data_IF_024060626470
#
_entry.id   IF_024060626470
#
_cell.length_a   1.000
_cell.length_b   1.000
_cell.length_c   1.000
_cell.angle_alpha   90.00
_cell.angle_beta   90.00
_cell.angle_gamma   90.00
#
_symmetry.space_group_name_H-M   'P 1'
#
loop_
_entity.id
_entity.type
_entity.pdbx_description
1 polymer ?
#
# COMPACT_ATOMS: atom_id res chain seq x y z
N UNK A 1 27.67 -10.03 54.47
CA UNK A 1 28.74 -9.20 54.66
C UNK A 1 28.47 -7.76 54.58
N UNK A 2 28.73 -7.28 56.23
CA UNK A 2 28.61 -6.00 56.71
C UNK A 2 29.46 -4.92 56.61
N UNK A 3 29.73 -3.73 56.14
CA UNK A 3 31.02 -3.13 56.19
C UNK A 3 29.94 -1.82 56.87
N UNK A 4 30.25 -1.03 57.76
CA UNK A 4 29.87 0.34 58.01
C UNK A 4 30.94 1.31 58.88
N UNK A 5 31.00 2.45 58.81
CA UNK A 5 31.65 3.34 59.64
C UNK A 5 33.00 3.66 58.47
N UNK A 6 32.99 5.75 58.60
CA UNK A 6 32.30 6.87 59.52
C UNK A 6 32.95 7.82 59.36
N UNK A 7 32.72 9.08 59.31
CA UNK A 7 32.96 10.37 59.97
C UNK A 7 32.95 11.47 59.32
N UNK A 8 32.13 12.26 59.20
CA UNK A 8 32.91 13.95 60.06
C UNK A 8 33.77 14.91 59.41
N UNK A 9 33.42 16.12 59.14
CA UNK A 9 32.61 17.59 59.79
C UNK A 9 32.70 18.67 58.91
N UNK A 10 31.76 19.42 59.28
CA UNK A 10 31.33 21.09 58.97
C UNK A 10 32.90 21.86 58.46
N UNK A 11 32.71 22.88 57.83
CA UNK A 11 31.48 24.28 57.60
C UNK A 11 31.95 25.35 56.26
N UNK A 12 31.59 26.10 55.93
CA UNK A 12 31.56 27.49 55.85
C UNK A 12 30.78 27.70 54.63
N UNK A 13 30.04 29.13 54.29
CA UNK A 13 28.93 29.10 53.55
C UNK A 13 29.19 30.02 51.91
N UNK A 14 28.47 30.70 51.58
CA UNK A 14 28.35 31.56 50.37
C UNK A 14 27.29 31.61 49.46
N UNK A 15 26.92 32.61 48.83
CA UNK A 15 25.19 32.60 49.06
C UNK A 15 24.13 32.20 48.08
N UNK A 16 23.10 31.98 48.32
CA UNK A 16 21.91 32.35 47.20
C UNK A 16 22.17 33.07 45.92
N UNK A 17 21.65 32.45 44.38
CA UNK A 17 21.29 32.20 43.54
C UNK A 17 21.94 31.65 42.79
N UNK A 18 21.01 30.67 41.81
CA UNK A 18 20.92 30.13 40.61
C UNK A 18 19.38 28.97 41.18
N UNK A 19 18.64 29.68 40.91
CA UNK A 19 17.52 28.93 40.90
C UNK A 19 17.46 28.19 39.28
N UNK A 20 17.89 27.23 39.50
CA UNK A 20 18.10 25.93 38.93
C UNK A 20 16.71 25.28 38.68
N UNK A 21 15.82 26.17 38.54
CA UNK A 21 14.22 25.53 37.96
C UNK A 21 14.66 24.40 37.41
N UNK A 22 14.72 23.02 37.60
CA UNK A 22 14.32 22.04 37.07
C UNK A 22 13.82 22.36 35.72
N UNK A 23 13.98 22.19 34.18
CA UNK A 23 12.81 22.34 33.39
C UNK A 23 11.75 21.85 33.41
N UNK A 24 10.76 22.22 33.38
CA UNK A 24 8.89 22.38 34.16
C UNK A 24 8.60 21.00 33.34
N UNK A 25 8.43 19.77 33.56
CA UNK A 25 8.86 18.72 32.79
C UNK A 25 7.01 19.22 32.21
N UNK A 26 7.91 19.38 30.62
CA UNK A 26 6.83 20.00 29.71
C UNK A 26 5.76 19.16 30.01
N UNK A 27 4.60 20.50 29.99
CA UNK A 27 3.44 19.62 30.30
C UNK A 27 2.83 18.52 29.59
N UNK A 28 2.41 17.08 30.70
CA UNK A 28 2.72 15.80 29.73
C UNK A 28 1.14 15.92 28.72
N UNK A 29 1.38 15.88 27.86
CA UNK A 29 0.16 16.09 26.42
C UNK A 29 -0.88 14.70 27.11
N UNK A 30 -2.07 14.77 27.16
CA UNK A 30 -3.04 13.71 27.09
C UNK A 30 -3.53 13.45 26.20
N UNK A 31 -2.58 12.58 25.60
CA UNK A 31 -2.39 12.27 24.12
C UNK A 31 -3.01 10.84 24.14
N UNK A 32 -3.81 10.60 22.96
CA UNK A 32 -4.10 9.26 22.73
C UNK A 32 -2.76 8.45 22.42
N UNK A 33 -2.62 6.80 23.19
CA UNK A 33 -1.60 5.97 22.68
C UNK A 33 -1.54 5.60 21.09
N UNK A 34 -2.33 5.69 20.30
CA UNK A 34 -2.27 5.18 19.25
C UNK A 34 -3.63 6.17 18.16
N UNK A 35 -3.52 5.32 17.04
CA UNK A 35 -5.18 5.98 16.02
C UNK A 35 -5.14 4.55 15.43
N UNK A 36 -6.52 3.93 15.58
CA UNK A 36 -6.69 3.08 14.26
C UNK A 36 -7.29 3.57 13.26
N UNK A 37 -6.65 3.26 11.88
CA UNK A 37 -6.92 3.41 10.74
C UNK A 37 -7.83 2.68 9.99
N UNK A 38 -8.73 2.83 9.20
CA UNK A 38 -9.87 2.23 8.82
C UNK A 38 -10.41 2.47 7.38
N UNK A 39 -9.80 1.50 6.24
CA UNK A 39 -9.53 1.81 5.24
C UNK A 39 -11.12 2.04 4.50
N UNK A 40 -11.50 2.66 3.84
CA UNK A 40 -12.77 3.07 3.18
C UNK A 40 -12.81 2.44 1.37
N UNK A 41 -14.23 3.02 1.25
CA UNK A 41 -14.64 2.05 -0.25
C UNK A 41 -13.97 3.26 -1.43
N UNK A 42 -13.63 3.09 -2.28
CA UNK A 42 -12.61 3.48 -3.27
C UNK A 42 -11.41 3.45 -3.23
N UNK A 43 -10.71 3.24 -2.15
CA UNK A 43 -9.37 3.37 -2.10
C UNK A 43 -8.63 2.57 -3.15
N UNK A 44 -7.50 3.36 -3.76
CA UNK A 44 -6.96 2.95 -4.78
C UNK A 44 -5.49 2.81 -4.80
N UNK A 45 -5.03 2.07 -5.86
CA UNK A 45 -4.09 1.83 -5.40
C UNK A 45 -3.11 1.53 -7.10
N UNK A 46 -2.07 2.46 -7.66
CA UNK A 46 -1.10 1.66 -8.86
C UNK A 46 0.01 1.73 -8.82
N UNK A 47 0.25 0.62 -8.79
CA UNK A 47 1.85 0.48 -8.46
C UNK A 47 2.23 0.42 -9.82
N UNK A 48 3.03 0.90 -10.33
CA UNK A 48 3.07 1.14 -11.69
C UNK A 48 2.31 1.03 -12.61
N UNK A 49 2.46 1.71 -13.87
CA UNK A 49 1.34 2.41 -14.87
C UNK A 49 0.87 1.39 -16.13
N UNK A 50 2.14 1.17 -16.17
CA UNK A 50 1.92 -0.08 -17.50
C UNK A 50 2.11 -1.21 -17.24
N UNK A 51 1.58 -1.54 -15.90
CA UNK A 51 1.26 -3.17 -15.55
C UNK A 51 -0.11 -3.23 -14.98
N UNK A 52 -0.14 -4.75 -14.62
CA UNK A 52 -1.14 -4.64 -13.44
C UNK A 52 -1.26 -4.64 -12.45
N UNK A 53 -0.37 -3.68 -11.53
CA UNK A 53 -0.31 -3.12 -10.78
C UNK A 53 -1.65 -1.70 -10.73
N UNK A 54 -1.72 -1.56 -12.02
CA UNK A 54 -2.68 -0.30 -11.91
C UNK A 54 -3.94 -0.78 -12.07
N UNK A 55 -4.91 0.36 -10.95
CA UNK A 55 -5.86 0.32 -10.80
C UNK A 55 -6.30 -0.99 -9.91
N UNK A 56 -5.74 -0.94 -8.72
CA UNK A 56 -5.28 -2.13 -7.70
C UNK A 56 -6.62 -1.22 -6.75
N UNK A 57 -7.51 -1.70 -6.22
CA UNK A 57 -8.60 -1.29 -5.32
C UNK A 57 -8.26 -2.01 -3.87
N UNK A 58 -7.58 -1.08 -2.65
CA UNK A 58 -7.56 -1.71 -1.44
C UNK A 58 -8.89 -2.18 -0.67
N UNK A 59 -9.20 -3.33 -0.12
CA UNK A 59 -10.01 -3.46 0.60
C UNK A 59 -10.57 -2.90 1.62
N UNK A 60 -11.61 -2.30 1.54
CA UNK A 60 -12.85 -1.55 2.14
C UNK A 60 -12.61 -2.35 3.33
N UNK A 61 -13.01 -1.66 4.98
CA UNK A 61 -12.71 -2.20 6.16
C UNK A 61 -11.55 -3.01 6.77
N UNK A 62 -10.61 -2.57 5.55
CA UNK A 62 -8.86 -2.79 6.49
C UNK A 62 -9.03 -2.05 7.29
N UNK A 63 -8.39 -2.64 8.89
CA UNK A 63 -7.58 -1.93 10.09
C UNK A 63 -6.52 -2.82 10.13
N UNK A 64 -6.08 -1.18 10.67
CA UNK A 64 -4.41 -1.24 11.26
C UNK A 64 -4.24 -0.29 12.37
N UNK A 65 -3.57 -0.07 13.25
CA UNK A 65 -3.14 0.96 14.64
C UNK A 65 -1.60 1.11 14.35
N UNK A 66 -1.99 2.32 14.19
CA UNK A 66 -0.26 3.45 14.20
C UNK A 66 -0.40 4.29 15.69
N UNK A 67 0.91 3.44 16.60
CA UNK A 67 1.43 4.82 17.73
C UNK A 67 1.53 5.78 17.27
N UNK A 68 1.48 6.73 18.54
CA UNK A 68 1.46 7.92 18.86
C UNK A 68 2.24 7.67 19.67
N UNK A 69 3.63 8.57 19.01
CA UNK A 69 5.20 8.85 19.98
C UNK A 69 5.11 9.99 20.27
N UNK A 70 6.01 10.79 19.84
CA UNK A 70 6.36 11.95 20.04
C UNK A 70 5.35 13.53 19.74
N UNK A 71 4.59 13.71 20.73
CA UNK A 71 3.90 15.14 19.92
C UNK A 71 4.96 16.57 20.24
N UNK A 72 3.99 17.21 19.50
CA UNK A 72 4.91 19.00 19.83
C UNK A 72 3.94 19.25 21.08
N UNK A 73 5.18 20.62 22.20
CA UNK A 73 4.02 21.04 23.51
C UNK A 73 2.89 21.56 22.78
N UNK A 74 2.50 21.78 21.88
CA UNK A 74 0.85 22.35 21.79
C UNK A 74 -0.02 20.73 21.85
N UNK A 75 0.64 19.08 21.92
CA UNK A 75 0.16 18.31 21.58
C UNK A 75 -0.97 18.23 20.58
N UNK A 76 -0.30 19.33 19.43
CA UNK A 76 -1.35 19.47 18.07
C UNK A 76 -0.95 18.01 17.07
N UNK A 77 0.48 18.59 17.05
CA UNK A 77 1.14 17.39 15.83
C UNK A 77 1.85 16.13 16.83
N UNK A 78 1.75 15.38 16.58
CA UNK A 78 2.41 13.93 16.65
C UNK A 78 2.94 13.01 15.61
N UNK A 79 3.94 12.56 15.88
CA UNK A 79 4.74 11.42 15.18
C UNK A 79 4.15 9.75 15.29
N UNK A 80 3.77 9.49 14.30
CA UNK A 80 2.93 8.05 13.66
C UNK A 80 3.99 6.96 13.32
N UNK A 81 4.29 6.17 14.13
CA UNK A 81 4.75 4.38 13.82
C UNK A 81 4.06 3.41 13.77
N UNK A 82 4.38 2.98 12.56
CA UNK A 82 3.30 1.49 12.37
C UNK A 82 3.44 0.89 11.07
N UNK A 83 2.46 -0.68 10.81
CA UNK A 83 1.12 -0.66 11.86
C UNK A 83 1.96 -1.71 13.16
N UNK A 84 0.95 -1.38 14.19
CA UNK A 84 1.36 -2.01 15.72
C UNK A 84 -0.13 -2.77 15.79
N UNK A 85 -0.03 -3.38 16.47
CA UNK A 85 -1.13 -4.84 17.41
C UNK A 85 -2.61 -3.86 17.32
N UNK A 86 -3.57 -4.13 16.54
CA UNK A 86 -4.66 -3.78 16.97
C UNK A 86 -5.20 -4.12 18.08
N UNK A 87 -5.09 -3.80 19.67
CA UNK A 87 -5.99 -4.52 20.52
C UNK A 87 -7.18 -4.14 20.64
N UNK A 88 -7.50 -3.07 19.66
CA UNK A 88 -9.32 -2.66 19.82
C UNK A 88 -10.42 -2.64 18.79
N UNK A 89 -10.08 -4.14 18.17
CA UNK A 89 -10.49 -4.06 16.86
C UNK A 89 -10.16 -5.38 16.12
N UNK A 90 -10.90 -5.82 14.69
CA UNK A 90 -10.19 -6.52 13.55
C UNK A 90 -8.36 -6.61 13.89
N UNK A 91 -7.40 -7.05 13.90
CA UNK A 91 -6.31 -7.44 13.38
C UNK A 91 -5.71 -7.89 12.05
N UNK A 92 -6.03 -7.00 11.45
CA UNK A 92 -5.04 -7.55 9.82
C UNK A 92 -4.03 -8.48 9.59
N UNK A 93 -3.43 -8.06 10.82
CA UNK A 93 -1.89 -8.92 10.96
C UNK A 93 -2.51 -10.80 10.90
N UNK A 94 -1.88 -11.21 9.72
CA UNK A 94 -2.25 -13.05 9.20
C UNK A 94 -0.83 -13.31 8.82
N UNK A 95 -0.86 -14.56 8.70
CA UNK A 95 0.15 -15.65 8.49
C UNK A 95 0.75 -15.22 6.87
N UNK A 96 1.86 -15.25 6.67
CA UNK A 96 1.92 -15.20 5.16
C UNK A 96 1.93 -16.14 4.62
N UNK A 97 1.76 -17.45 5.41
CA UNK A 97 2.26 -19.05 4.92
C UNK A 97 0.88 -19.51 4.96
N UNK A 98 -0.16 -18.83 5.69
CA UNK A 98 -1.50 -18.92 5.61
C UNK A 98 -2.45 -17.72 6.21
N UNK A 99 -3.07 -16.93 5.52
CA UNK A 99 -3.59 -15.82 5.34
C UNK A 99 -4.67 -15.74 5.98
N UNK A 100 -5.42 -17.08 5.99
CA UNK A 100 -6.31 -17.30 7.18
C UNK A 100 -6.19 -16.59 8.45
N UNK A 101 -4.71 -17.35 9.14
CA UNK A 101 -4.26 -17.74 10.11
C UNK A 101 -3.99 -15.89 10.58
N UNK A 102 -5.03 -15.70 12.08
CA UNK A 102 -4.26 -14.60 12.34
C UNK A 102 -3.37 -14.39 13.08
N UNK A 103 -2.35 -13.22 13.25
CA UNK A 103 -1.08 -13.63 14.28
C UNK A 103 -0.82 -12.47 15.19
N UNK A 104 0.11 -12.75 16.06
CA UNK A 104 0.66 -11.61 16.61
C UNK A 104 1.61 -11.43 17.00
N UNK A 105 2.68 -13.15 16.75
CA UNK A 105 4.12 -13.40 16.32
C UNK A 105 4.56 -14.42 15.01
N UNK A 106 5.63 -14.12 14.46
CA UNK A 106 6.10 -14.93 13.58
C UNK A 106 5.84 -17.18 14.01
N UNK A 107 5.85 -16.74 15.61
CA UNK A 107 5.73 -18.17 16.02
C UNK A 107 4.68 -18.93 15.80
N UNK A 108 3.55 -17.59 15.72
CA UNK A 108 2.07 -18.34 15.75
C UNK A 108 1.54 -18.76 14.28
N UNK A 109 2.79 -18.52 13.48
CA UNK A 109 2.47 -18.82 11.83
C UNK A 109 3.05 -20.52 11.47
N UNK A 110 1.87 -21.49 10.89
CA UNK A 110 2.41 -22.66 10.38
C UNK A 110 3.58 -22.46 10.19
N UNK A 111 4.37 -23.42 10.00
CA UNK A 111 5.60 -23.53 9.10
C UNK A 111 4.94 -23.99 7.59
N UNK A 112 5.64 -22.73 6.95
CA UNK A 112 5.25 -23.25 5.67
C UNK A 112 5.61 -24.73 4.80
N UNK A 113 4.75 -24.79 3.37
CA UNK A 113 5.46 -25.87 2.77
C UNK A 113 6.91 -25.08 2.13
N UNK A 114 6.87 -25.61 1.05
CA UNK A 114 8.65 -25.91 0.08
C UNK A 114 9.28 -24.53 0.14
N UNK A 115 8.80 -23.51 0.49
CA UNK A 115 8.83 -22.17 0.40
C UNK A 115 10.56 -21.52 1.39
N UNK A 116 11.07 -21.22 0.77
CA UNK A 116 12.44 -20.28 1.11
C UNK A 116 12.05 -19.47 2.16
N UNK A 117 11.13 -18.74 2.53
CA UNK A 117 11.39 -17.52 3.17
C UNK A 117 10.38 -17.57 4.55
N UNK A 118 10.77 -17.62 5.65
CA UNK A 118 10.34 -18.10 6.57
C UNK A 118 8.97 -17.36 6.90
N UNK A 119 7.95 -17.83 7.72
CA UNK A 119 6.69 -17.81 8.23
C UNK A 119 6.54 -16.14 8.52
N UNK A 120 6.03 -14.90 8.02
CA UNK A 120 6.35 -13.94 8.75
C UNK A 120 4.37 -13.93 9.41
N UNK A 121 4.38 -13.16 10.39
CA UNK A 121 3.40 -12.02 10.89
C UNK A 121 2.93 -10.84 10.67
N UNK A 122 2.90 -10.39 8.94
CA UNK A 122 2.92 -9.29 8.76
C UNK A 122 1.04 -8.64 8.63
N UNK A 123 0.97 -7.16 8.55
CA UNK A 123 -0.17 -6.76 8.15
C UNK A 123 -0.32 -6.59 6.25
N UNK A 124 -1.03 -7.58 6.21
CA UNK A 124 -1.57 -7.36 4.56
C UNK A 124 -2.36 -6.30 4.30
N UNK A 125 -1.88 -6.01 3.08
CA UNK A 125 -2.66 -4.26 2.74
C UNK A 125 -3.58 -5.33 1.39
N UNK A 126 -4.33 -5.97 1.60
CA UNK A 126 -5.35 -6.70 1.01
C UNK A 126 -5.05 -7.97 0.98
N UNK A 127 -6.35 -8.89 0.63
CA UNK A 127 -6.19 -10.35 0.19
C UNK A 127 -5.50 -11.12 -0.68
N UNK A 128 -4.75 -11.83 -0.79
CA UNK A 128 -3.91 -12.63 -1.83
C UNK A 128 -4.87 -12.42 -2.91
N UNK A 129 -3.99 -11.87 -4.21
CA UNK A 129 -4.67 -11.73 -5.48
C UNK A 129 -3.65 -12.34 -6.43
N UNK A 130 -4.51 -13.14 -7.81
CA UNK A 130 -3.93 -13.74 -8.47
C UNK A 130 -3.67 -12.50 -9.75
N UNK A 131 -2.19 -12.76 -10.06
CA UNK A 131 -1.90 -12.28 -11.64
C UNK A 131 -1.78 -13.26 -12.85
N UNK A 132 -2.42 -12.89 -13.74
CA UNK A 132 -3.07 -13.92 -14.96
C UNK A 132 -3.16 -15.33 -14.14
N UNK A 133 -2.66 -16.47 -14.82
CA UNK A 133 -3.02 -17.85 -14.36
C UNK A 133 -2.04 -18.16 -13.41
N UNK A 134 -0.90 -18.17 -13.06
CA UNK A 134 0.23 -18.54 -12.60
C UNK A 134 0.87 -17.55 -11.15
N UNK A 135 0.09 -16.47 -11.22
CA UNK A 135 1.15 -15.81 -10.39
C UNK A 135 0.69 -15.70 -8.79
N UNK A 136 0.56 -15.46 -7.81
CA UNK A 136 -0.53 -14.92 -6.65
C UNK A 136 0.25 -13.69 -5.88
N UNK A 137 0.05 -13.11 -5.59
CA UNK A 137 0.54 -11.84 -4.68
C UNK A 137 -0.03 -11.26 -3.89
N UNK A 138 0.90 -11.00 -2.93
CA UNK A 138 0.29 -10.83 -1.47
C UNK A 138 1.14 -9.76 -1.20
N UNK A 139 0.70 -8.48 -0.97
CA UNK A 139 1.32 -6.81 -0.38
C UNK A 139 0.81 -7.09 1.19
N UNK A 140 1.78 -6.48 1.50
CA UNK A 140 2.57 -6.44 3.06
C UNK A 140 3.18 -5.08 3.11
N UNK A 141 2.38 -4.61 4.62
CA UNK A 141 3.38 -3.53 5.04
C UNK A 141 4.21 -4.42 6.42
N UNK A 142 5.43 -4.52 5.44
CA UNK A 142 6.92 -5.23 6.28
C UNK A 142 8.02 -3.77 6.75
N UNK A 143 8.62 -4.14 7.68
CA UNK A 143 9.49 -3.51 7.99
C UNK A 143 10.78 -3.75 7.28
N UNK A 144 11.16 -2.33 6.36
CA UNK A 144 11.87 -2.57 5.55
C UNK A 144 13.29 -3.29 5.99
N UNK A 145 14.63 -3.88 4.96
CA UNK A 145 15.72 -4.48 5.39
C UNK A 145 16.78 -4.18 6.70
N UNK A 146 16.22 -2.60 7.09
CA UNK A 146 17.28 -1.88 8.33
C UNK A 146 16.31 -1.86 9.60
N UNK A 147 15.43 -2.48 9.69
CA UNK A 147 13.93 -2.39 10.50
C UNK A 147 13.36 -1.34 11.08
N UNK A 148 13.06 -0.55 9.81
CA UNK A 148 12.33 0.53 10.03
C UNK A 148 10.71 0.26 9.77
N UNK A 149 10.00 0.56 10.37
CA UNK A 149 8.32 0.53 10.42
C UNK A 149 7.85 0.74 9.03
N UNK A 150 6.98 0.01 8.47
CA UNK A 150 6.85 0.44 6.98
C UNK A 150 5.97 1.84 6.78
N UNK A 151 5.15 2.46 7.77
CA UNK A 151 4.35 3.47 7.89
C UNK A 151 4.95 4.33 9.35
N UNK A 152 5.69 5.43 8.86
CA UNK A 152 6.03 6.87 9.49
C UNK A 152 5.53 7.85 9.18
N UNK A 153 5.26 9.05 10.24
CA UNK A 153 5.24 10.25 9.12
C UNK A 153 4.63 10.95 11.35
N UNK A 154 3.41 11.68 10.54
CA UNK A 154 2.74 12.99 11.79
C UNK A 154 1.21 12.94 11.24
N UNK A 155 0.29 13.09 12.41
CA UNK A 155 -0.90 13.27 12.45
C UNK A 155 -1.03 14.73 13.38
N UNK A 156 -1.86 15.75 12.91
CA UNK A 156 -2.54 16.86 13.46
C UNK A 156 -4.01 16.26 13.76
N UNK A 157 -3.31 16.45 15.03
CA UNK A 157 -4.85 15.75 16.27
C UNK A 157 -6.27 17.11 16.53
N UNK A 158 -6.04 18.15 16.28
CA UNK A 158 -6.86 19.24 15.44
C UNK A 158 -7.69 18.90 14.75
N UNK A 159 -6.86 18.39 13.69
CA UNK A 159 -7.44 19.01 11.80
C UNK A 159 -7.32 17.23 11.63
N UNK A 160 -6.97 16.22 11.93
CA UNK A 160 -6.92 15.05 11.21
C UNK A 160 -5.94 15.10 10.40
N UNK A 161 -5.33 16.08 10.05
CA UNK A 161 -4.43 16.01 8.85
C UNK A 161 -3.41 14.57 9.30
N UNK A 162 -3.16 14.33 8.40
CA UNK A 162 -2.00 13.15 8.40
C UNK A 162 -0.97 13.40 7.12
N UNK A 163 0.47 12.92 7.44
CA UNK A 163 1.30 13.22 6.47
C UNK A 163 2.11 11.65 6.87
N UNK A 164 2.17 10.84 5.74
CA UNK A 164 3.02 9.48 6.61
C UNK A 164 3.56 8.74 5.06
N UNK A 165 4.56 8.07 5.05
CA UNK A 165 5.42 7.94 4.40
C UNK A 165 5.01 6.29 4.49
N UNK A 166 5.01 5.76 3.82
CA UNK A 166 4.40 4.60 3.47
C UNK A 166 5.25 3.62 2.62
N UNK A 167 5.47 2.45 3.10
CA UNK A 167 6.41 1.38 2.48
C UNK A 167 5.86 -0.08 2.31
N UNK A 168 5.69 -0.87 1.15
CA UNK A 168 5.31 -2.02 0.83
C UNK A 168 5.77 -3.15 0.92
N UNK A 169 5.42 -4.25 1.01
CA UNK A 169 6.38 -5.08 0.56
C UNK A 169 5.36 -6.11 -0.24
N UNK A 170 6.17 -6.69 -1.50
CA UNK A 170 5.49 -7.41 -2.25
C UNK A 170 6.09 -8.83 -2.19
N UNK A 171 5.31 -10.19 -1.98
CA UNK A 171 5.11 -11.15 -1.67
C UNK A 171 4.58 -11.86 -2.77
N UNK A 172 5.37 -12.47 -4.26
CA UNK A 172 4.75 -13.36 -5.31
C UNK A 172 5.22 -14.48 -5.45
N UNK A 173 4.23 -15.31 -5.45
CA UNK A 173 4.70 -17.27 -6.17
C UNK A 173 4.31 -17.10 -7.58
N UNK A 174 5.30 -17.72 -8.06
CA UNK A 174 5.08 -18.13 -9.94
C UNK A 174 4.96 -19.14 -10.18
N UNK A 175 4.30 -19.89 -9.34
CA UNK A 175 3.90 -21.64 -9.75
C UNK A 175 2.20 -21.94 -9.42
N UNK A 176 1.69 -20.77 -9.30
CA UNK A 176 0.23 -20.56 -9.23
C UNK A 176 -0.39 -19.48 -8.90
N UNK A 177 -1.97 -19.56 -9.28
CA UNK A 177 -2.78 -18.48 -9.06
C UNK A 177 -2.68 -18.27 -7.49
N UNK A 178 -3.81 -17.41 -6.80
CA UNK A 178 -4.29 -17.39 -5.98
C UNK A 178 -5.50 -18.30 -5.62
N UNK A 179 -6.07 -18.61 -4.90
CA UNK A 179 -7.68 -19.12 -4.60
C UNK A 179 -8.40 -17.92 -4.81
N UNK A 180 -9.54 -17.94 -5.15
CA UNK A 180 -10.36 -17.10 -5.39
C UNK A 180 -11.46 -17.56 -4.12
N UNK A 181 -12.75 -16.60 -4.10
CA UNK A 181 -14.00 -16.98 -3.16
C UNK A 181 -14.52 -16.99 -4.08
N UNK A 182 -15.31 -17.66 -4.41
CA UNK A 182 -16.43 -17.88 -5.48
C UNK A 182 -17.73 -18.37 -4.52
N UNK A 183 -18.44 -17.59 -5.17
CA UNK A 183 -20.05 -18.21 -5.37
C UNK A 183 -20.45 -19.70 -5.18
N UNK A 184 -21.08 -20.30 -4.20
CA UNK A 184 -21.43 -22.04 -4.28
C UNK A 184 -22.90 -21.83 -5.39
N UNK A 185 -22.84 -22.75 -5.94
CA UNK A 185 -23.89 -22.81 -6.83
C UNK A 185 -24.07 -22.00 -7.71
N UNK A 186 -23.10 -21.10 -7.80
CA UNK A 186 -23.24 -20.57 -9.82
C UNK A 186 -23.05 -21.64 -10.76
N UNK A 187 -24.53 -22.31 -10.94
CA UNK A 187 -24.52 -22.91 -12.03
C UNK A 187 -23.56 -22.26 -13.62
N UNK A 188 -23.25 -23.10 -14.17
CA UNK A 188 -22.14 -22.92 -14.76
C UNK A 188 -22.43 -21.08 -16.14
N UNK A 189 -21.32 -20.62 -16.30
CA UNK A 189 -21.14 -19.32 -16.54
C UNK A 189 -21.70 -19.55 -18.40
N UNK A 190 -21.74 -20.78 -18.81
CA UNK A 190 -22.14 -21.35 -19.75
C UNK A 190 -23.95 -20.77 -20.60
N UNK A 191 -24.93 -20.09 -19.24
CA UNK A 191 -26.09 -20.05 -19.32
C UNK A 191 -26.30 -18.66 -19.55
N UNK A 192 -25.48 -17.88 -19.65
CA UNK A 192 -25.43 -16.79 -20.43
C UNK A 192 -26.16 -15.46 -19.45
N UNK A 193 -26.03 -15.75 -17.71
CA UNK A 193 -26.77 -14.75 -16.97
C UNK A 193 -25.66 -13.96 -16.44
N UNK A 194 -25.72 -12.83 -16.74
CA UNK A 194 -24.54 -11.78 -16.82
C UNK A 194 -25.32 -11.16 -15.45
N UNK A 195 -26.16 -11.79 -14.64
CA UNK A 195 -26.69 -11.37 -13.27
C UNK A 195 -26.11 -11.65 -11.69
N UNK A 196 -24.79 -12.11 -11.79
CA UNK A 196 -24.37 -11.99 -10.52
C UNK A 196 -23.64 -10.78 -10.16
N UNK A 197 -24.46 -10.10 -9.88
CA UNK A 197 -23.78 -8.65 -8.83
C UNK A 197 -22.68 -8.72 -8.08
N UNK A 198 -22.20 -7.99 -7.66
CA UNK A 198 -21.38 -8.15 -6.43
C UNK A 198 -22.15 -8.32 -5.44
N UNK A 199 -21.48 -9.39 -4.60
CA UNK A 199 -22.55 -9.68 -3.54
C UNK A 199 -22.21 -8.83 -1.92
N UNK A 200 -23.11 -7.50 -2.73
CA UNK A 200 -22.82 -6.48 -1.51
C UNK A 200 -23.67 -6.55 -0.37
N UNK A 201 -24.95 -7.10 -0.15
CA UNK A 201 -26.26 -7.27 0.35
C UNK A 201 -26.54 -8.37 1.55
N UNK A 202 -25.45 -8.99 1.91
CA UNK A 202 -26.17 -10.06 2.98
C UNK A 202 -26.78 -10.93 2.88
N UNK A 203 -26.95 -11.82 1.18
CA UNK A 203 -27.90 -12.53 1.08
C UNK A 203 -26.82 -13.71 0.91
N UNK A 204 -26.66 -14.74 2.53
CA UNK A 204 -27.00 -16.40 1.93
C UNK A 204 -26.23 -16.74 1.09
N UNK A 205 -25.70 -16.65 0.04
CA UNK A 205 -24.73 -17.31 -0.44
C UNK A 205 -23.89 -18.00 0.08
N UNK A 206 -23.24 -19.34 0.69
CA UNK A 206 -22.03 -19.73 0.43
C UNK A 206 -21.20 -19.13 -0.01
N UNK A 207 -20.41 -18.71 0.25
CA UNK A 207 -18.83 -18.92 -0.81
C UNK A 207 -17.72 -19.97 -0.70
N UNK A 208 -17.11 -20.14 -1.35
CA UNK A 208 -15.86 -21.42 -1.00
C UNK A 208 -14.40 -20.78 -1.97
N UNK A 209 -13.46 -21.40 -1.39
CA UNK A 209 -12.34 -21.32 -1.97
C UNK A 209 -12.11 -22.09 -2.84
N UNK A 210 -12.07 -21.28 -4.22
CA UNK A 210 -11.94 -22.43 -5.73
C UNK A 210 -10.47 -22.87 -5.65
N UNK A 211 -9.80 -22.89 -4.84
CA UNK A 211 -8.17 -23.64 -4.45
C UNK A 211 -7.38 -23.42 -3.24
N UNK A 212 -6.30 -23.68 -3.09
CA UNK A 212 -5.41 -23.21 -2.37
C UNK A 212 -5.50 -24.51 -0.90
N UNK A 213 -4.77 -23.93 -0.14
CA UNK A 213 -4.90 -24.79 1.10
C UNK A 213 -6.05 -25.35 2.00
N UNK A 214 -7.03 -24.23 1.41
CA UNK A 214 -8.26 -24.18 1.81
C UNK A 214 -9.50 -24.37 0.87
N UNK A 215 -8.94 -25.18 -0.56
CA UNK A 215 -10.20 -25.19 -1.64
C UNK A 215 -11.27 -26.14 -0.59
N UNK A 216 -12.26 -25.27 -1.62
CA UNK A 216 -14.12 -25.95 -0.89
C UNK A 216 -14.46 -25.50 0.42
N UNK A 217 -13.71 -24.78 0.95
CA UNK A 217 -13.82 -24.12 1.81
C UNK A 217 -14.78 -22.86 2.22
N UNK A 218 -15.98 -22.77 3.11
CA UNK A 218 -16.63 -21.44 3.27
C UNK A 218 -15.50 -20.58 3.50
N UNK A 219 -15.57 -19.34 2.59
CA UNK A 219 -14.80 -17.95 2.66
C UNK A 219 -15.46 -17.04 2.50
N UNK A 220 -15.29 -15.53 3.29
CA UNK A 220 -15.77 -14.50 2.72
C UNK A 220 -15.04 -13.40 2.18
N UNK A 221 -15.79 -13.10 1.37
CA UNK A 221 -15.08 -12.05 0.45
C UNK A 221 -14.46 -10.57 1.30
N UNK A 222 -13.13 -10.33 0.81
CA UNK A 222 -12.83 -9.55 1.28
C UNK A 222 -12.15 -7.88 0.37
N UNK A 223 -12.31 -8.58 -0.83
CA UNK A 223 -11.38 -7.70 -2.14
C UNK A 223 -12.08 -8.26 -3.17
N UNK A 224 -11.84 -7.08 -4.38
CA UNK A 224 -11.95 -7.74 -6.02
C UNK A 224 -10.50 -7.60 -7.14
N UNK A 225 -10.44 -8.14 -7.82
CA UNK A 225 -9.38 -7.67 -8.70
C UNK A 225 -10.45 -7.80 -9.92
N UNK A 226 -10.77 -6.84 -10.95
CA UNK A 226 -11.86 -7.07 -12.13
C UNK A 226 -13.01 -7.32 -11.33
N UNK A 227 -13.33 -8.63 -11.89
CA UNK A 227 -15.01 -9.59 -11.55
C UNK A 227 -14.82 -10.95 -10.38
N UNK A 228 -13.24 -10.72 -10.12
CA UNK A 228 -12.60 -11.93 -9.62
C UNK A 228 -12.62 -11.84 -7.53
N UNK A 229 -13.50 -12.59 -7.09
CA UNK A 229 -13.34 -12.11 -6.03
C UNK A 229 -12.10 -12.71 -4.73
N UNK A 230 -11.92 -12.37 -4.08
CA UNK A 230 -10.59 -12.76 -3.26
C UNK A 230 -10.90 -13.17 -1.60
N UNK A 231 -10.16 -13.76 -0.77
CA UNK A 231 -10.54 -13.78 0.94
C UNK A 231 -9.27 -14.45 0.98
N UNK A 232 -8.46 -13.74 2.45
CA UNK A 232 -7.78 -14.28 2.75
C UNK A 232 -7.68 -15.77 3.66
N UNK A 233 -9.26 -15.84 3.27
CA UNK A 233 -9.49 -17.50 4.13
C UNK A 233 -9.46 -18.68 2.83
N UNK A 234 -8.74 -17.67 1.82
CA UNK A 234 -8.37 -18.79 0.26
C UNK A 234 -7.41 -18.55 0.83
N UNK A 235 -5.79 -18.84 1.03
CA UNK A 235 -4.35 -19.22 1.32
C UNK A 235 -4.07 -19.96 -0.11
N UNK A 236 -2.88 -19.06 -0.66
CA UNK A 236 -2.69 -19.90 -1.96
C UNK A 236 -2.04 -21.30 -1.60
N UNK A 237 -1.92 -22.31 -2.07
CA UNK A 237 -1.73 -23.34 -1.77
C UNK A 237 0.33 -23.72 -1.91
N UNK A 238 0.73 -22.48 -3.23
CA UNK A 238 2.42 -22.73 -2.95
C UNK A 238 2.42 -20.93 -2.35
N UNK A 239 3.60 -20.82 -1.59
CA UNK A 239 3.74 -20.05 -0.91
C UNK A 239 4.89 -19.18 -1.92
N UNK A 240 4.61 -17.91 -1.49
CA UNK A 240 5.84 -16.63 -2.34
C UNK A 240 7.08 -17.28 -1.97
N UNK A 241 7.73 -17.45 -2.92
CA UNK A 241 9.12 -17.72 -2.85
C UNK A 241 10.18 -16.18 -3.62
N UNK A 242 9.49 -15.42 -3.79
CA UNK A 242 10.54 -14.16 -3.97
C UNK A 242 9.45 -13.15 -3.06
N UNK A 243 10.38 -11.93 -2.65
CA UNK A 243 9.73 -11.02 -1.44
C UNK A 243 10.71 -9.77 -2.04
N UNK A 244 9.76 -8.54 -2.74
CA UNK A 244 10.18 -7.32 -2.82
C UNK A 244 9.83 -5.78 -2.48
N UNK A 245 10.73 -4.63 -1.75
CA UNK A 245 10.42 -3.80 -1.05
C UNK A 245 9.80 -2.87 -2.25
N UNK A 246 8.76 -2.12 -1.98
CA UNK A 246 8.39 -1.05 -2.66
C UNK A 246 8.46 0.21 -1.86
N UNK A 247 9.06 0.89 -1.94
CA UNK A 247 8.92 2.46 -1.72
C UNK A 247 7.74 3.40 -2.04
N UNK A 248 6.63 3.03 -1.63
CA UNK A 248 5.67 4.20 -2.37
C UNK A 248 5.49 5.62 -1.55
N UNK A 249 6.66 5.60 -0.49
CA UNK A 249 6.97 7.51 -0.34
C UNK A 249 6.04 8.34 0.36
N UNK A 250 5.58 9.03 0.63
CA UNK A 250 4.97 10.05 0.87
C UNK A 250 3.35 10.44 0.68
N UNK A 251 2.87 9.88 1.08
CA UNK A 251 1.03 10.08 1.26
C UNK A 251 1.03 11.09 2.14
N UNK A 252 -0.67 12.36 1.82
CA UNK A 252 -0.80 13.02 3.06
C UNK A 252 -1.91 13.60 2.58
N UNK A 253 -2.97 14.19 3.43
CA UNK A 253 -4.43 14.67 3.55
C UNK A 253 -4.05 15.97 3.09
N UNK A 254 -3.20 16.62 3.05
CA UNK A 254 -3.23 17.93 3.51
C UNK A 254 -2.55 18.54 1.85
N UNK A 255 -3.07 19.21 1.01
CA UNK A 255 -2.56 20.03 0.04
C UNK A 255 -1.46 19.54 -1.34
N UNK A 256 -1.50 18.40 -1.21
CA UNK A 256 -0.36 17.55 -2.10
C UNK A 256 -1.25 16.88 -3.90
N UNK A 257 -1.91 18.25 -4.47
CA UNK A 257 -1.65 18.21 -5.72
C UNK A 257 -0.92 17.76 -6.76
N UNK A 258 0.07 16.30 -6.58
CA UNK A 258 0.92 15.73 -7.34
C UNK A 258 0.51 15.96 -8.79
N UNK A 259 0.63 16.76 -9.93
CA UNK A 259 0.34 17.39 -11.32
C UNK A 259 1.86 16.11 -11.88
N UNK A 260 1.37 15.16 -12.99
CA UNK A 260 2.21 14.80 -13.51
C UNK A 260 1.96 15.66 -14.98
N UNK A 261 3.26 16.51 -15.66
CA UNK A 261 2.86 17.32 -16.76
C UNK A 261 4.14 16.49 -17.34
N UNK A 262 4.33 17.36 -18.76
CA UNK A 262 5.24 16.59 -19.87
C UNK A 262 6.82 17.25 -19.27
N UNK A 263 6.76 18.03 -18.43
CA UNK A 263 8.39 18.41 -17.64
C UNK A 263 8.49 17.44 -16.14
N UNK A 264 7.62 16.90 -15.73
CA UNK A 264 7.27 15.88 -14.32
C UNK A 264 6.77 14.75 -14.57
N UNK A 265 7.58 13.41 -13.93
CA UNK A 265 8.04 13.33 -12.39
C UNK A 265 9.16 13.15 -12.56
N UNK A 266 10.44 13.53 -11.86
CA UNK A 266 11.69 12.93 -11.52
C UNK A 266 11.61 12.09 -10.37
N UNK A 267 12.33 11.26 -10.83
CA UNK A 267 12.40 10.18 -9.28
C UNK A 267 12.58 10.84 -7.57
N UNK A 268 11.57 10.39 -6.77
CA UNK A 268 11.85 11.02 -5.47
C UNK A 268 12.70 10.38 -4.64
N UNK A 269 13.34 9.08 -5.28
CA UNK A 269 14.11 8.23 -4.36
C UNK A 269 15.68 9.11 -4.23
N UNK A 270 16.59 9.35 -3.14
CA UNK A 270 17.14 9.30 -2.97
C UNK A 270 18.88 8.86 -3.71
N UNK A 271 19.39 9.80 -4.14
CA UNK A 271 20.34 9.35 -5.65
C UNK A 271 19.90 8.87 -6.77
N UNK A 272 18.52 8.94 -7.54
CA UNK A 272 18.01 8.67 -8.68
C UNK A 272 17.15 10.05 -9.36
N UNK A 273 17.37 11.25 -8.38
CA UNK A 273 17.00 12.50 -7.88
C UNK A 273 16.94 13.46 -10.27
N UNK A 274 17.94 12.89 -10.66
CA UNK A 274 18.21 13.10 -12.18
C UNK A 274 17.73 12.38 -13.11
N UNK A 275 17.00 11.38 -12.84
CA UNK A 275 15.79 10.70 -13.55
C UNK A 275 14.80 10.77 -13.36
N UNK A 276 14.01 10.83 -14.86
CA UNK A 276 12.73 10.89 -15.22
C UNK A 276 11.98 9.94 -14.64
N UNK A 277 10.85 9.95 -14.12
CA UNK A 277 10.06 8.92 -14.04
C UNK A 277 9.94 8.51 -14.94
N UNK A 278 9.81 7.17 -15.71
CA UNK A 278 9.59 6.51 -17.03
C UNK A 278 8.20 6.34 -17.07
N UNK A 279 7.39 6.33 -17.95
CA UNK A 279 6.10 6.42 -18.53
C UNK A 279 6.09 4.93 -19.44
N UNK A 280 7.25 4.26 -19.40
CA UNK A 280 7.05 3.06 -20.00
C UNK A 280 8.40 2.46 -20.11
N UNK A 281 8.71 1.19 -20.68
CA UNK A 281 9.40 0.55 -21.11
C UNK A 281 9.90 0.30 -22.60
N UNK A 282 10.86 0.52 -23.60
CA UNK A 282 11.49 0.06 -24.43
C UNK A 282 10.87 -0.81 -24.89
N UNK A 283 10.17 -1.52 -26.12
CA UNK A 283 10.20 -2.78 -27.12
C UNK A 283 11.68 -3.39 -27.36
N UNK A 284 13.00 -2.86 -26.52
CA UNK A 284 14.04 -4.04 -27.16
C UNK A 284 14.49 -4.04 -25.67
N UNK A 285 15.62 -5.33 -26.15
CA UNK A 285 16.31 -6.03 -24.50
C UNK A 285 17.44 -5.21 -24.73
N UNK A 286 18.30 -4.77 -23.94
CA UNK A 286 17.76 -4.97 -22.15
C UNK A 286 16.60 -3.80 -22.15
N UNK A 287 15.55 -4.34 -21.43
CA UNK A 287 14.18 -3.36 -21.16
C UNK A 287 15.11 -2.17 -20.85
N UNK A 288 15.04 -0.82 -21.14
CA UNK A 288 15.09 0.38 -20.72
C UNK A 288 13.63 1.47 -20.73
N UNK A 289 13.62 2.14 -19.26
CA UNK A 289 13.14 3.12 -18.77
C UNK A 289 12.74 4.20 -20.33
N UNK A 290 11.70 4.29 -20.66
CA UNK A 290 11.56 5.30 -21.73
C UNK A 290 10.70 6.49 -21.60
N UNK A 291 10.66 7.85 -21.94
CA UNK A 291 9.24 8.25 -21.42
C UNK A 291 8.40 8.87 -23.08
N UNK A 292 9.79 8.28 -24.20
CA UNK A 292 9.11 8.71 -25.62
C UNK A 292 9.54 7.37 -26.42
N UNK A 293 9.30 7.55 -27.70
CA UNK A 293 9.74 6.25 -28.49
C UNK A 293 11.32 6.64 -28.98
N UNK A 294 11.59 8.09 -28.79
CA UNK A 294 13.17 8.26 -28.63
C UNK A 294 14.26 8.03 -27.80
N UNK A 295 13.78 7.89 -26.87
CA UNK A 295 13.76 6.88 -25.58
C UNK A 295 14.91 5.48 -25.77
N UNK A 296 14.12 4.88 -26.84
CA UNK A 296 14.21 3.57 -27.21
C UNK A 296 15.55 3.55 -27.95
N UNK A 297 16.63 4.03 -28.49
CA UNK A 297 17.37 3.79 -29.10
C UNK A 297 17.28 2.89 -30.81
N UNK A 298 16.72 3.77 -32.04
CA UNK A 298 16.69 3.40 -33.11
C UNK A 298 15.60 3.61 -33.95
N UNK A 299 15.25 3.91 -34.96
CA UNK A 299 14.36 4.77 -35.79
C UNK A 299 13.17 4.06 -35.34
N UNK A 300 13.15 2.70 -35.05
CA UNK A 300 11.78 2.39 -35.00
C UNK A 300 11.51 2.16 -33.54
N UNK A 301 12.33 2.36 -32.62
CA UNK A 301 12.48 2.01 -30.71
C UNK A 301 10.93 2.34 -30.67
N UNK A 302 10.09 1.68 -29.70
CA UNK A 302 8.34 2.14 -29.19
C UNK A 302 8.58 1.92 -27.82
N UNK A 303 8.53 2.88 -26.95
CA UNK A 303 8.38 3.30 -25.64
C UNK A 303 6.34 2.79 -25.45
N UNK A 304 6.82 2.17 -24.17
CA UNK A 304 5.37 1.14 -23.60
C UNK A 304 4.50 0.01 -24.17
N UNK A 305 5.70 -0.08 -25.15
CA UNK A 305 5.42 -1.97 -26.34
C UNK A 305 5.77 -3.08 -25.19
N UNK A 306 6.48 -2.96 -24.18
CA UNK A 306 7.43 -4.02 -24.12
C UNK A 306 8.17 -4.91 -24.82
N UNK A 307 8.68 -5.88 -24.48
CA UNK A 307 9.12 -6.93 -25.16
C UNK A 307 7.70 -8.14 -25.99
N UNK A 308 7.38 -8.15 -27.01
CA UNK A 308 6.39 -9.26 -27.46
C UNK A 308 6.97 -10.56 -27.18
N UNK A 309 5.64 -10.98 -26.76
CA UNK A 309 5.60 -12.82 -25.68
C UNK A 309 4.94 -12.29 -24.25
N UNK A 310 5.45 -10.95 -23.74
CA UNK A 310 4.48 -10.80 -22.14
C UNK A 310 3.00 -11.09 -22.62
N UNK A 311 2.17 -11.60 -22.48
CA UNK A 311 1.07 -11.76 -22.50
C UNK A 311 -0.26 -10.98 -21.55
N UNK A 312 -0.63 -9.54 -21.53
CA UNK A 312 -1.08 -8.39 -21.54
C UNK A 312 -0.90 -7.41 -22.54
N UNK A 313 -1.20 -6.31 -22.91
CA UNK A 313 -0.86 -5.44 -23.35
C UNK A 313 -0.27 -4.91 -22.36
N UNK A 314 1.18 -3.61 -23.03
CA UNK A 314 2.05 -3.25 -22.05
C UNK A 314 0.74 -1.97 -22.11
N UNK A 315 0.01 -1.24 -21.95
CA UNK A 315 -0.59 -0.18 -21.63
C UNK A 315 0.12 1.02 -22.72
N UNK A 316 0.24 1.29 -23.92
CA UNK A 316 1.05 1.91 -24.41
C UNK A 316 0.89 3.47 -24.25
N UNK A 317 1.60 4.62 -24.03
CA UNK A 317 1.33 5.57 -23.89
C UNK A 317 0.44 6.13 -24.50
N UNK A 318 -1.05 6.76 -23.96
CA UNK A 318 -1.96 7.06 -24.84
C UNK A 318 -2.28 6.39 -26.28
N UNK A 319 -2.94 5.11 -25.72
CA UNK A 319 -3.91 4.27 -26.66
C UNK A 319 -5.24 4.72 -26.86
N UNK A 320 -5.55 6.06 -26.11
CA UNK A 320 -6.82 6.79 -26.22
C UNK A 320 -7.50 7.36 -26.91
N UNK A 321 -8.29 7.42 -27.73
CA UNK A 321 -8.67 8.04 -29.03
C UNK A 321 -8.78 9.49 -28.75
N UNK A 322 -9.56 9.70 -27.01
CA UNK A 322 -9.51 11.30 -26.65
C UNK A 322 -8.22 11.67 -25.24
N UNK A 323 -8.57 12.11 -24.45
CA UNK A 323 -7.58 12.55 -23.58
C UNK A 323 -7.26 11.15 -22.29
N UNK A 324 -6.21 11.36 -21.34
CA UNK A 324 -6.16 10.51 -20.67
C UNK A 324 -6.60 11.68 -19.32
N UNK A 325 -7.73 11.26 -18.83
CA UNK A 325 -8.16 11.83 -16.86
C UNK A 325 -7.87 11.40 -16.20
N UNK A 326 -7.01 11.75 -15.01
CA UNK A 326 -6.97 10.44 -13.76
C UNK A 326 -6.39 9.02 -14.33
N UNK A 327 -5.53 9.05 -15.41
CA UNK A 327 -5.09 7.49 -15.68
C UNK A 327 -6.24 6.62 -16.39
N UNK A 328 -7.62 7.17 -16.70
CA UNK A 328 -8.43 6.42 -17.64
C UNK A 328 -8.33 7.02 -18.92
N UNK A 329 -8.55 6.28 -20.45
CA UNK A 329 -8.81 7.24 -20.94
C UNK A 329 -10.34 7.56 -20.99
N UNK A 330 -10.29 8.34 -22.06
CA UNK A 330 -11.86 9.14 -22.17
C UNK A 330 -11.95 9.51 -23.67
N UNK A 331 -12.80 8.78 -24.80
CA UNK A 331 -12.53 9.79 -26.01
C UNK A 331 -12.90 10.95 -26.38
N UNK A 332 -12.73 11.49 -28.01
CA UNK A 332 -12.84 12.56 -27.51
C UNK A 332 -14.46 13.59 -27.53
N UNK A 333 -15.30 12.91 -26.77
CA UNK A 333 -16.46 13.26 -26.24
C UNK A 333 -16.57 13.57 -24.53
N UNK A 334 -15.55 12.76 -24.38
CA UNK A 334 -14.81 12.40 -22.54
C UNK A 334 -16.16 11.36 -22.12
N UNK A 335 -15.84 10.20 -23.05
CA UNK A 335 -17.07 9.53 -22.22
C UNK A 335 -15.58 8.37 -22.00
N UNK A 336 -15.93 7.55 -20.98
CA UNK A 336 -14.91 6.62 -20.30
C UNK A 336 -14.45 5.64 -21.25
N UNK A 337 -12.73 4.92 -21.74
CA UNK A 337 -13.04 3.72 -22.26
C UNK A 337 -12.25 3.06 -21.16
N UNK A 338 -12.81 1.90 -21.48
CA UNK A 338 -11.96 0.59 -20.77
C UNK A 338 -10.40 0.47 -21.06
N UNK A 339 -9.99 1.51 -20.81
CA UNK A 339 -8.11 1.62 -21.55
C UNK A 339 -7.45 2.37 -20.44
N UNK A 340 -6.89 1.85 -19.45
CA UNK A 340 -5.88 2.90 -18.86
C UNK A 340 -4.44 3.63 -19.45
N UNK A 341 -4.48 4.90 -19.67
CA UNK A 341 -3.81 5.30 -19.90
C UNK A 341 -2.52 6.33 -19.27
N UNK A 342 -1.21 6.97 -19.52
CA UNK A 342 -0.60 7.83 -18.88
C UNK A 342 -0.86 9.43 -19.50
N UNK A 343 -0.95 10.34 -18.39
CA UNK A 343 -0.80 11.56 -18.37
C UNK A 343 0.52 11.94 -19.46
N UNK A 344 0.52 11.76 -20.74
CA UNK A 344 1.51 12.67 -21.52
C UNK A 344 1.19 13.36 -22.26
N UNK A 345 0.02 13.45 -22.68
CA UNK A 345 -1.05 14.93 -23.48
C UNK A 345 -0.75 16.01 -22.58
N UNK A 346 -0.25 17.07 -22.86
CA UNK A 346 -0.14 19.01 -22.34
C UNK A 346 -2.11 18.92 -22.01
N UNK A 347 -1.96 19.39 -20.22
CA UNK A 347 -3.18 19.84 -19.52
C UNK A 347 -3.49 18.17 -19.18
N UNK A 348 -3.29 17.32 -19.46
CA UNK A 348 -3.38 16.04 -18.80
C UNK A 348 -2.68 16.14 -17.01
N UNK A 349 -3.53 15.74 -16.13
CA UNK A 349 -3.14 15.70 -14.78
C UNK A 349 -3.49 14.61 -14.05
N UNK A 350 -2.71 14.12 -13.91
CA UNK A 350 -3.04 13.09 -12.80
C UNK A 350 -3.09 13.99 -11.14
N UNK A 351 -4.05 13.37 -10.39
CA UNK A 351 -4.33 13.61 -8.98
C UNK A 351 -4.63 12.84 -7.97
N UNK A 352 -3.73 13.15 -7.00
CA UNK A 352 -3.94 12.52 -5.85
C UNK A 352 -4.68 13.25 -4.64
N UNK A 353 -5.51 14.20 -4.52
CA UNK A 353 -6.17 15.20 -3.58
C UNK A 353 -6.29 14.54 -1.90
N UNK A 354 -5.66 15.32 -1.16
CA UNK A 354 -5.39 15.17 -0.07
C UNK A 354 -6.38 15.99 0.48
N UNK A 355 -7.07 15.68 1.41
CA UNK A 355 -8.52 16.38 2.42
C UNK A 355 -8.71 15.76 3.73
N UNK A 356 -8.57 16.72 4.62
CA UNK A 356 -9.25 16.11 6.14
C UNK A 356 -9.64 17.14 6.64
N UNK A 357 -11.13 16.14 7.39
CA UNK A 357 -12.10 16.52 8.13
C UNK A 357 -11.90 15.69 9.72
N UNK A 358 -12.23 16.18 10.57
CA UNK A 358 -12.30 16.30 12.00
C UNK A 358 -14.35 15.76 12.06
N UNK A 359 -14.59 14.77 12.21
CA UNK A 359 -16.38 14.07 12.44
C UNK A 359 -16.69 14.34 13.92
N UNK A 360 -15.48 13.83 15.05
CA UNK A 360 -16.21 14.54 16.45
C UNK A 360 -14.52 14.25 17.15
N UNK A 361 -14.77 13.96 18.53
CA UNK A 361 -13.79 13.80 19.20
C UNK A 361 -12.51 13.62 18.98
N UNK A 362 -12.94 12.38 19.11
CA UNK A 362 -12.08 10.90 18.47
C UNK A 362 -12.26 10.51 17.22
N UNK A 363 -12.29 11.07 16.19
CA UNK A 363 -12.84 10.68 15.01
C UNK A 363 -12.60 11.47 14.20
N UNK A 364 -11.86 10.83 13.05
CA UNK A 364 -11.58 11.89 11.33
C UNK A 364 -11.63 11.01 10.03
N UNK A 365 -12.31 11.68 9.48
CA UNK A 365 -12.15 11.65 7.89
C UNK A 365 -11.13 12.16 7.23
N UNK A 366 -10.29 11.00 6.37
CA UNK A 366 -9.33 11.62 5.27
C UNK A 366 -9.32 10.79 4.28
N UNK A 367 -9.08 11.80 3.18
CA UNK A 367 -8.50 11.36 1.95
C UNK A 367 -6.82 11.44 1.92
N UNK A 368 -5.88 10.47 1.93
CA UNK A 368 -4.27 10.18 1.79
C UNK A 368 -3.92 10.38 0.21
N UNK A 369 -3.38 10.94 -0.24
CA UNK A 369 -2.75 11.02 -1.60
C UNK A 369 -1.49 11.31 -2.17
N UNK A 370 -1.21 10.23 -2.52
CA UNK A 370 0.21 10.22 -2.66
C UNK A 370 0.71 9.94 -4.48
N UNK A 371 1.77 10.85 -4.69
CA UNK A 371 2.03 10.07 -6.09
C UNK A 371 3.73 10.49 -6.15
N UNK A 372 4.05 8.82 -6.34
CA UNK A 372 6.04 9.26 -6.71
C UNK A 372 6.30 8.20 -7.69
N UNK A 373 7.68 7.54 -7.62
CA UNK A 373 8.07 6.81 -8.85
C UNK A 373 9.19 5.97 -8.32
N UNK A 374 8.47 4.65 -8.85
CA UNK A 374 9.23 3.67 -7.89
C UNK A 374 10.18 3.34 -9.32
N UNK A 375 11.84 3.47 -8.97
CA UNK A 375 12.89 2.87 -9.33
C UNK A 375 12.66 0.90 -10.36
N UNK A 376 13.29 0.62 -11.27
CA UNK A 376 13.10 -0.68 -11.11
C UNK A 376 13.84 -1.53 -9.86
N UNK A 377 13.27 -2.45 -9.75
CA UNK A 377 13.80 -3.65 -8.68
C UNK A 377 14.49 -4.30 -9.21
N UNK A 378 15.09 -5.57 -8.25
CA UNK A 378 16.11 -6.57 -8.75
C UNK A 378 15.31 -7.86 -9.02
N UNK A 379 14.24 -7.67 -9.10
CA UNK A 379 13.04 -9.02 -9.92
C UNK A 379 12.24 -7.86 -11.06
N UNK A 380 13.31 -8.83 -12.34
CA UNK A 380 13.09 -8.29 -13.73
C UNK A 380 11.19 -8.58 -13.68
N UNK A 381 11.10 -9.54 -13.34
CA UNK A 381 9.35 -10.31 -13.59
C UNK A 381 8.58 -8.89 -13.19
N UNK A 382 8.81 -8.70 -11.43
CA UNK A 382 7.89 -7.51 -10.53
C UNK A 382 7.87 -6.10 -11.18
N UNK A 383 9.00 -6.28 -11.72
CA UNK A 383 9.10 -5.04 -12.94
C UNK A 383 8.14 -4.83 -14.11
N UNK A 384 8.09 -6.02 -14.84
CA UNK A 384 7.18 -6.02 -15.57
C UNK A 384 5.93 -6.34 -15.19
N UNK A 385 5.52 -7.36 -14.28
CA UNK A 385 4.05 -7.50 -13.84
C UNK A 385 3.72 -5.93 -13.35
N UNK A 386 4.24 -5.15 -12.54
CA UNK A 386 3.53 -3.75 -12.15
C UNK A 386 4.19 -2.92 -13.03
N UNK A 387 4.96 -3.11 -14.13
CA UNK A 387 5.63 -1.95 -14.97
C UNK A 387 6.22 -0.75 -14.31
N UNK A 388 7.22 -1.34 -13.54
CA UNK A 388 8.17 -0.46 -12.66
C UNK A 388 10.04 -0.18 -13.70
N UNK A 389 10.65 0.63 -13.16
CA UNK A 389 10.30 1.78 -12.92
C UNK A 389 9.04 2.37 -13.72
N UNK A 390 8.29 3.19 -12.73
CA UNK A 390 7.05 3.79 -12.75
C UNK A 390 6.57 4.67 -11.95
N UNK A 391 5.61 5.20 -12.45
CA UNK A 391 4.70 5.88 -10.87
C UNK A 391 4.30 5.01 -10.39
N UNK A 392 4.10 5.61 -9.11
CA UNK A 392 3.09 4.76 -8.29
C UNK A 392 1.53 5.75 -7.60
N UNK A 393 0.52 5.79 -7.71
CA UNK A 393 -0.34 6.41 -6.90
C UNK A 393 -1.05 5.99 -5.82
N UNK A 394 -1.06 6.46 -4.80
CA UNK A 394 -1.67 5.89 -3.59
C UNK A 394 -2.89 6.66 -3.38
N UNK A 395 -4.22 6.48 -3.43
CA UNK A 395 -5.38 7.36 -2.52
C UNK A 395 -6.34 6.28 -1.84
N UNK A 396 -6.27 6.91 -0.62
CA UNK A 396 -6.78 5.93 0.80
C UNK A 396 -7.57 6.98 0.94
N UNK A 397 -9.18 6.35 0.87
CA UNK A 397 -9.85 7.26 2.14
C UNK A 397 -9.92 6.41 3.11
N UNK A 398 -9.80 6.61 4.28
CA UNK A 398 -9.40 6.52 5.53
C UNK A 398 -10.33 7.01 6.32
N UNK A 399 -11.03 6.28 7.84
CA UNK A 399 -11.18 6.65 8.88
C UNK A 399 -10.43 6.50 10.32
N UNK A 400 -10.02 7.51 11.05
CA UNK A 400 -9.70 7.05 11.59
C UNK A 400 -10.08 7.49 13.27
N UNK A 401 -9.84 6.80 14.00
CA UNK A 401 -10.07 6.91 15.39
C UNK A 401 -9.17 6.71 16.45
N UNK A 402 -9.05 7.59 17.77
CA UNK A 402 -8.77 7.03 18.73
C UNK A 402 -9.21 6.56 19.79
N UNK A 403 -8.77 5.08 19.78
CA UNK A 403 -9.13 4.31 21.33
C UNK A 403 -8.89 5.11 22.43
N UNK A 404 -10.05 4.67 23.33
CA UNK A 404 -10.37 5.07 24.47
C UNK A 404 -9.27 3.96 25.80
#
# INVERSE_FOLDING_TARGET
>A
MLVACGGSKRDHGQPDASSDAAPDDGGQCDVPAAVVVTIGTGSRWDVGWTGFGHGLDFPAGAEFALAIERCDPDCQTCDLVGPILNEWGSNNRRCTTDTSVTCSSASDCPKGGTGTLPPACAYLAGPPFSFGDNTCVLIEFAPRQDDAPPIRGKIDLKTGALSVDVNVSVRQSLTGACARCEPVGTEDPSDGGTDAGPATDGGGGESVCSGGLRGGQACEVHGYLGEKAYSYDCPPADLPTSHTDIDVGRVSSVGELWSLDASRPNCSRVGNTADRCWCGLCDSLPLRGCTSDRDCGGANGKCGKGPEGLTGPPTAPNGCSGRCDDGECEDEHGNPEDLSCFPGTPGSVMRAPGVSSRLGEDRYEATLGGLTCVPPTANSLLDTVFGLPGPVRMQLNVTLRTPK
#
